data_IF_451999314819
#
_entry.id   IF_451999314819
#
_cell.length_a   1.000
_cell.length_b   1.000
_cell.length_c   1.000
_cell.angle_alpha   90.00
_cell.angle_beta   90.00
_cell.angle_gamma   90.00
#
_symmetry.space_group_name_H-M   'P 1'
#
loop_
_entity.id
_entity.type
_entity.pdbx_description
1 polymer ?
#
# COMPACT_ATOMS: atom_id res chain seq x y z
N UNK A 1 6.22 -4.42 12.64
CA UNK A 1 5.84 -3.21 12.85
C UNK A 1 4.18 -3.14 12.93
N UNK A 2 3.86 -2.41 13.99
CA UNK A 2 2.35 -1.93 13.66
C UNK A 2 1.68 -1.26 12.60
N UNK A 3 0.71 -1.80 12.49
CA UNK A 3 -0.50 -1.17 11.54
C UNK A 3 -0.83 0.26 11.60
N UNK A 4 -0.92 0.63 12.96
CA UNK A 4 -1.06 2.05 13.11
C UNK A 4 0.13 2.68 12.79
N UNK A 5 1.38 2.47 12.91
CA UNK A 5 2.37 3.35 12.63
C UNK A 5 3.07 3.51 11.07
N UNK A 6 2.22 1.87 10.11
CA UNK A 6 2.59 1.88 8.93
C UNK A 6 2.48 3.19 7.96
N UNK A 7 3.62 3.44 7.11
CA UNK A 7 3.76 4.23 5.91
C UNK A 7 3.86 3.07 4.76
N UNK A 8 2.69 3.38 4.17
CA UNK A 8 2.79 2.26 2.58
C UNK A 8 2.85 3.09 1.19
N UNK A 9 4.66 3.24 1.12
CA UNK A 9 4.78 3.79 -0.37
C UNK A 9 4.93 3.00 -1.46
N UNK A 10 4.69 3.19 -2.66
CA UNK A 10 4.73 1.89 -3.46
C UNK A 10 5.14 3.16 -5.42
N UNK A 11 5.55 2.43 -6.29
CA UNK A 11 5.94 3.00 -7.72
C UNK A 11 5.16 1.85 -8.83
N UNK A 12 4.24 2.78 -9.31
CA UNK A 12 3.27 1.58 -10.09
C UNK A 12 4.13 1.20 -11.22
N UNK A 13 3.56 0.16 -11.56
CA UNK A 13 4.36 -0.63 -12.95
C UNK A 13 3.93 -0.29 -14.19
N UNK A 14 3.74 1.47 -14.21
CA UNK A 14 3.01 1.42 -15.69
C UNK A 14 4.44 1.85 -16.77
N UNK A 15 3.98 2.29 -17.90
CA UNK A 15 5.02 3.13 -19.03
C UNK A 15 5.72 4.33 -18.52
N UNK A 16 4.78 5.48 -17.66
CA UNK A 16 5.02 6.16 -16.91
C UNK A 16 6.52 6.10 -16.07
N UNK A 17 6.79 5.33 -15.42
CA UNK A 17 7.97 4.89 -14.88
C UNK A 17 8.63 3.78 -15.17
N UNK A 18 8.74 4.14 -16.73
CA UNK A 18 9.67 3.12 -17.00
C UNK A 18 11.28 4.05 -17.11
N UNK A 19 12.15 2.71 -16.56
CA UNK A 19 13.24 3.43 -16.27
C UNK A 19 13.76 3.68 -14.55
N UNK A 20 12.78 3.96 -13.93
CA UNK A 20 13.06 3.76 -12.51
C UNK A 20 13.42 2.94 -12.05
N UNK A 21 14.03 2.82 -11.11
CA UNK A 21 14.99 1.71 -10.02
C UNK A 21 14.08 1.10 -9.35
N UNK A 22 12.79 1.78 -8.99
CA UNK A 22 11.61 1.29 -8.04
C UNK A 22 10.35 1.04 -8.81
N UNK A 23 10.31 1.38 -10.08
CA UNK A 23 8.73 0.75 -10.80
C UNK A 23 8.53 -0.93 -10.43
N UNK A 24 7.20 -0.67 -10.26
CA UNK A 24 6.60 -2.15 -9.76
C UNK A 24 7.16 -2.47 -7.89
N UNK A 25 7.55 -1.83 -6.94
CA UNK A 25 7.93 -2.12 -5.93
C UNK A 25 7.35 -1.36 -5.06
N UNK A 26 6.96 -2.03 -3.78
CA UNK A 26 6.62 -1.52 -2.83
C UNK A 26 7.21 -1.59 -1.49
N UNK A 27 7.33 -0.60 -0.82
CA UNK A 27 8.18 -0.17 0.62
C UNK A 27 7.32 -0.58 1.94
N UNK A 28 6.88 -0.74 2.97
CA UNK A 28 6.01 -0.39 4.17
C UNK A 28 7.16 -0.12 5.05
N UNK A 29 7.46 1.27 5.64
CA UNK A 29 8.59 2.46 6.65
C UNK A 29 7.68 2.58 7.30
N UNK A 30 7.70 3.66 8.67
CA UNK A 30 7.24 4.03 9.34
C UNK A 30 7.65 5.90 9.24
N UNK A 31 7.05 6.92 10.12
CA UNK A 31 7.50 8.55 9.84
C UNK A 31 8.44 8.65 11.31
N UNK A 32 9.17 9.61 10.65
CA UNK A 32 9.32 10.33 9.29
C UNK A 32 9.86 9.11 9.03
N UNK A 33 9.62 9.40 7.38
CA UNK A 33 10.03 9.07 6.16
C UNK A 33 11.80 8.56 5.78
N UNK A 34 12.30 7.47 5.77
CA UNK A 34 13.57 7.14 5.25
C UNK A 34 14.10 7.90 3.68
N UNK A 35 15.10 8.45 3.46
CA UNK A 35 14.79 9.37 1.77
C UNK A 35 14.76 8.54 1.21
N UNK A 36 15.13 7.19 0.74
CA UNK A 36 15.11 5.84 0.10
C UNK A 36 14.14 5.82 -0.50
N UNK A 37 13.09 6.03 0.69
CA UNK A 37 11.60 5.58 0.96
C UNK A 37 10.71 6.80 0.14
N UNK A 38 11.50 7.98 -0.19
CA UNK A 38 10.69 9.39 -0.18
C UNK A 38 10.60 9.20 -2.34
N UNK A 39 11.46 8.21 -3.08
CA UNK A 39 11.15 8.27 -4.29
C UNK A 39 10.29 7.57 -4.72
N UNK A 40 9.41 6.94 -3.99
CA UNK A 40 8.30 6.41 -4.85
C UNK A 40 7.00 7.62 -4.88
N UNK A 41 6.20 7.11 -5.73
CA UNK A 41 5.29 8.17 -5.90
C UNK A 41 3.77 8.63 -5.29
N UNK A 42 3.88 6.93 -4.89
CA UNK A 42 2.65 6.64 -4.18
C UNK A 42 2.94 7.01 -2.64
N UNK A 43 1.80 6.83 -1.93
CA UNK A 43 1.85 6.66 -0.36
C UNK A 43 0.45 5.98 0.20
N UNK A 44 0.43 5.58 1.49
CA UNK A 44 -0.98 5.52 2.07
C UNK A 44 -0.27 5.47 3.19
N UNK A 45 -1.45 5.06 4.20
CA UNK A 45 -1.44 4.63 5.69
C UNK A 45 -1.07 5.45 6.75
N UNK A 46 -0.07 5.65 7.23
CA UNK A 46 0.68 6.40 8.92
C UNK A 46 0.29 8.01 8.02
N UNK A 47 0.22 8.28 6.71
CA UNK A 47 -0.03 9.88 6.10
C UNK A 47 -1.69 10.12 5.87
N UNK A 48 -2.40 9.16 6.13
CA UNK A 48 -3.92 9.58 5.60
C UNK A 48 -4.64 9.98 6.66
N UNK A 49 -5.79 10.35 7.21
CA UNK A 49 -6.55 10.75 8.01
C UNK A 49 -7.42 9.37 8.56
N UNK A 50 -8.40 8.95 7.78
CA UNK A 50 -8.75 7.79 7.35
C UNK A 50 -7.85 6.86 8.48
N UNK A 51 -7.12 6.49 8.25
CA UNK A 51 -6.01 5.27 8.22
C UNK A 51 -5.81 5.87 10.01
N UNK A 52 -5.51 7.15 10.25
CA UNK A 52 -4.65 7.78 11.62
C UNK A 52 -6.63 7.59 12.69
N UNK A 53 -7.90 7.42 12.16
CA UNK A 53 -8.70 7.46 13.00
C UNK A 53 -9.45 6.06 13.12
N UNK A 54 -8.95 4.65 12.22
CA UNK A 54 -9.49 3.72 12.27
C UNK A 54 -8.81 2.81 13.30
N UNK A 55 -9.52 1.66 13.61
CA UNK A 55 -9.21 0.50 14.64
C UNK A 55 -8.42 0.14 14.10
N UNK A 56 -7.57 -1.25 14.25
CA UNK A 56 -7.30 -2.26 13.29
C UNK A 56 -8.24 -3.52 12.40
N UNK A 57 -9.35 -3.52 12.46
CA UNK A 57 -10.48 -3.98 11.41
C UNK A 57 -10.59 -2.44 9.95
N UNK A 58 -10.67 -1.42 10.50
CA UNK A 58 -10.88 -0.08 9.94
C UNK A 58 -9.37 -0.02 8.92
N UNK A 59 -8.20 -0.32 9.57
CA UNK A 59 -7.22 -0.45 8.89
C UNK A 59 -7.06 -2.15 7.88
N UNK A 60 -7.37 -2.95 8.31
CA UNK A 60 -7.63 -3.88 7.21
C UNK A 60 -8.10 -3.62 6.26
N UNK A 61 -9.30 -3.10 6.21
CA UNK A 61 -10.34 -2.79 5.18
C UNK A 61 -9.50 -1.40 4.29
N UNK A 62 -9.13 -1.16 4.78
CA UNK A 62 -8.35 0.39 4.25
C UNK A 62 -7.17 -0.25 3.53
N UNK A 63 -6.08 -1.03 3.92
CA UNK A 63 -5.42 -2.19 3.55
C UNK A 63 -6.29 -2.82 2.27
N UNK A 64 -7.00 -3.60 1.83
CA UNK A 64 -7.60 -4.26 1.61
C UNK A 64 -7.69 -3.39 0.47
N UNK A 65 -8.10 -2.40 0.68
CA UNK A 65 -8.11 -1.20 -0.94
C UNK A 65 -7.13 -0.79 -1.22
N UNK A 66 -5.88 -0.61 -0.75
CA UNK A 66 -4.53 -0.49 -1.36
C UNK A 66 -3.74 -1.59 -1.97
N UNK A 67 -4.22 -2.52 -1.52
CA UNK A 67 -3.67 -3.92 -2.16
C UNK A 67 -4.53 -4.09 -3.53
N UNK A 68 -5.80 -4.57 -3.33
CA UNK A 68 -6.82 -4.06 -4.52
C UNK A 68 -6.14 -3.06 -5.77
N UNK A 69 -5.68 -2.05 -4.93
CA UNK A 69 -5.34 -0.46 -6.63
C UNK A 69 -3.92 -1.21 -7.01
N UNK A 70 -3.43 -1.42 -6.12
CA UNK A 70 -1.82 -1.46 -6.20
C UNK A 70 -1.39 -2.88 -7.61
N UNK A 71 -2.75 -3.67 -7.53
CA UNK A 71 -2.62 -5.16 -8.38
C UNK A 71 -3.36 -4.39 -9.57
N UNK A 72 -4.74 -4.26 -9.51
CA UNK A 72 -5.50 -3.77 -10.81
C UNK A 72 -5.15 -2.22 -10.93
N UNK A 73 -4.85 -1.34 -10.67
CA UNK A 73 -4.88 0.05 -11.11
C UNK A 73 -3.16 0.07 -11.67
N UNK A 74 -2.43 -0.15 -10.46
CA UNK A 74 -0.81 0.24 -10.84
C UNK A 74 0.03 -1.09 -11.25
N UNK A 75 -0.86 -2.18 -11.25
CA UNK A 75 -0.09 -3.10 -12.52
C UNK A 75 1.01 -3.92 -11.53
N UNK A 76 0.96 -3.96 -10.24
CA UNK A 76 2.36 -4.28 -9.21
C UNK A 76 1.86 -6.15 -9.02
N UNK A 77 2.75 -6.88 -9.22
CA UNK A 77 2.66 -8.02 -8.85
C UNK A 77 2.51 -8.14 -7.33
N UNK A 78 1.21 -9.37 -7.42
CA UNK A 78 0.71 -9.62 -6.33
C UNK A 78 1.47 -10.35 -4.78
N UNK A 79 2.86 -11.17 -5.50
CA UNK A 79 3.81 -11.55 -4.54
C UNK A 79 4.58 -10.60 -3.89
N UNK A 80 4.57 -9.34 -5.13
CA UNK A 80 5.45 -8.06 -4.60
C UNK A 80 4.80 -7.31 -3.39
N UNK A 81 3.72 -6.65 -3.64
CA UNK A 81 2.51 -6.27 -2.79
C UNK A 81 2.39 -7.12 -1.04
N UNK A 82 2.31 -8.40 -1.25
CA UNK A 82 2.36 -8.88 -0.22
C UNK A 82 3.32 -9.51 0.76
N UNK A 83 4.27 -9.56 -0.08
CA UNK A 83 5.68 -9.45 0.49
C UNK A 83 5.76 -8.41 1.32
N UNK A 84 5.50 -7.22 0.74
CA UNK A 84 6.15 -5.67 1.79
C UNK A 84 5.09 -5.80 2.68
N UNK A 85 4.02 -6.18 2.67
CA UNK A 85 3.04 -5.63 3.92
C UNK A 85 3.15 -7.10 4.59
N UNK A 86 3.59 -7.87 4.52
CA UNK A 86 4.24 -8.80 5.37
C UNK A 86 4.76 -8.32 6.61
N UNK A 87 5.32 -7.42 6.64
CA UNK A 87 6.16 -6.74 7.94
C UNK A 87 4.88 -6.27 8.82
N UNK A 88 4.00 -5.66 8.69
CA UNK A 88 2.75 -5.18 9.54
C UNK A 88 2.08 -6.37 10.69
N UNK A 89 2.44 -6.56 11.76
CA UNK A 89 2.57 -7.54 12.60
C UNK A 89 1.19 -7.98 13.21
N UNK A 90 0.73 -6.67 13.61
CA UNK A 90 -1.19 -6.67 14.09
C UNK A 90 -2.50 -6.65 13.45
N UNK A 91 -2.08 -7.22 12.26
CA UNK A 91 -3.19 -7.02 10.69
C UNK A 91 -2.76 -8.60 10.01
N UNK A 92 -3.55 -9.43 9.96
CA UNK A 92 -3.44 -10.89 9.02
C UNK A 92 -3.39 -10.20 7.50
N UNK A 93 -2.27 -9.72 7.32
CA UNK A 93 -2.40 -9.13 5.92
C UNK A 93 -2.23 -10.56 4.65
N UNK A 94 -1.57 -11.97 5.33
CA UNK A 94 -2.23 -13.06 4.26
C UNK A 94 -3.84 -13.37 4.58
N UNK A 95 -4.98 -12.74 4.66
CA UNK A 95 -5.99 -12.90 4.09
C UNK A 95 -6.78 -11.77 3.17
N UNK A 96 -5.83 -10.93 2.73
CA UNK A 96 -5.84 -10.20 1.69
C UNK A 96 -6.27 -10.53 0.59
N UNK A 97 -6.89 -10.45 -0.27
CA UNK A 97 -7.72 -11.02 -1.92
C UNK A 97 -7.49 -9.88 -2.81
N UNK A 98 -6.39 -10.23 -3.97
CA UNK A 98 -6.14 -10.05 -5.29
C UNK A 98 -7.91 -9.96 -6.19
N UNK A 99 -8.58 -10.90 -5.65
CA UNK A 99 -9.78 -10.83 -6.62
C UNK A 99 -10.83 -10.19 -6.45
N UNK A 100 -10.34 -9.19 -4.85
CA UNK A 100 -11.20 -7.62 -4.96
C UNK A 100 -11.20 -6.49 -5.87
N UNK A 101 -11.60 -6.38 -6.45
CA UNK A 101 -11.37 -5.31 -7.19
C UNK A 101 -11.28 -3.96 -6.41
N UNK A 102 -10.57 -2.69 -7.07
CA UNK A 102 -10.75 -1.56 -5.71
C UNK A 102 -12.01 -0.58 -6.29
N UNK A 103 -12.67 -0.13 -5.10
CA UNK A 103 -13.68 0.37 -5.13
C UNK A 103 -13.91 1.89 -5.74
N UNK A 104 -14.27 2.19 -6.65
CA UNK A 104 -14.16 3.66 -7.04
C UNK A 104 -15.48 4.49 -6.89
N UNK A 105 -16.41 3.91 -6.07
CA UNK A 105 -17.53 4.62 -5.96
C UNK A 105 -17.58 5.73 -5.23
N UNK A 106 -16.58 6.98 -5.24
CA UNK A 106 -16.30 8.08 -4.41
C UNK A 106 -15.58 8.81 -5.65
N UNK A 107 -15.25 8.83 -6.62
CA UNK A 107 -14.62 9.64 -7.65
C UNK A 107 -15.93 10.53 -8.52
N UNK A 108 -16.99 11.10 -8.30
CA UNK A 108 -17.61 12.18 -9.30
C UNK A 108 -17.50 13.46 -8.66
#
# INVERSE_FOLDING_TARGET
>A
MLAKDALIVWTPNSDLYEGQANRGKVVVTTMPEAPASAAHPMSAGRSDHDWNEADNAGRYNLLQQYFSSMIHDDGIDEHVARQALSVIEDINTATLSAEILPDHSGND
#
